data_IF_959924595046
#
_entry.id   IF_959924595046
#
_cell.length_a   1.000
_cell.length_b   1.000
_cell.length_c   1.000
_cell.angle_alpha   90.00
_cell.angle_beta   90.00
_cell.angle_gamma   90.00
#
_symmetry.space_group_name_H-M   'P 1'
#
loop_
_entity.id
_entity.type
_entity.pdbx_description
1 polymer ?
#
# COMPACT_ATOMS: atom_id res chain seq x y z
N UNK A 1 5.31 -1.69 -16.40
CA UNK A 1 6.53 -2.54 -15.40
C UNK A 1 5.69 -3.67 -14.71
N UNK A 2 5.53 -4.65 -15.08
CA UNK A 2 4.86 -5.88 -14.33
C UNK A 2 5.96 -6.90 -15.42
N UNK A 3 7.21 -7.28 -14.53
CA UNK A 3 8.23 -8.32 -15.14
C UNK A 3 7.56 -9.50 -15.16
N UNK A 4 8.13 -10.71 -16.07
CA UNK A 4 7.90 -12.20 -16.21
C UNK A 4 7.62 -12.73 -14.97
N UNK A 5 6.25 -12.61 -14.30
CA UNK A 5 5.55 -13.11 -13.11
C UNK A 5 4.04 -12.38 -13.24
N UNK A 6 3.66 -11.64 -13.68
CA UNK A 6 2.34 -11.12 -13.62
C UNK A 6 1.66 -11.91 -14.59
N UNK A 7 0.68 -12.41 -13.73
CA UNK A 7 -0.38 -13.88 -14.46
C UNK A 7 -1.67 -12.55 -14.86
N UNK A 8 -1.60 -11.95 -16.00
CA UNK A 8 -2.61 -11.64 -16.65
C UNK A 8 -4.01 -12.12 -16.48
N UNK A 9 -4.94 -12.46 -15.92
CA UNK A 9 -6.42 -12.73 -15.90
C UNK A 9 -7.10 -11.63 -15.53
N UNK A 10 -7.83 -11.46 -17.48
CA UNK A 10 -8.87 -10.82 -17.53
C UNK A 10 -9.39 -10.54 -18.88
N UNK A 11 -9.88 -11.13 -19.47
CA UNK A 11 -10.81 -11.09 -20.67
C UNK A 11 -11.72 -9.92 -20.43
N UNK A 12 -11.37 -9.07 -20.50
CA UNK A 12 -12.15 -7.55 -20.90
C UNK A 12 -11.57 -6.24 -20.63
N UNK A 13 -10.48 -6.07 -21.78
CA UNK A 13 -10.11 -5.23 -22.69
C UNK A 13 -9.70 -3.80 -21.69
N UNK A 14 -9.25 -3.66 -20.15
CA UNK A 14 -8.99 -2.34 -19.72
C UNK A 14 -8.60 -1.92 -18.23
N UNK A 15 -8.41 -3.28 -17.83
CA UNK A 15 -7.57 -3.42 -16.50
C UNK A 15 -6.33 -4.50 -16.24
N UNK A 16 -5.39 -4.50 -16.00
CA UNK A 16 -4.11 -4.78 -16.06
C UNK A 16 -3.68 -5.07 -14.12
N UNK A 17 -4.50 -6.67 -13.60
CA UNK A 17 -4.15 -6.71 -12.61
C UNK A 17 -2.77 -7.74 -12.16
N UNK A 18 -1.61 -6.98 -11.94
CA UNK A 18 -0.09 -7.69 -11.28
C UNK A 18 -0.07 -7.72 -10.00
N UNK A 19 0.53 -8.77 -9.68
CA UNK A 19 0.59 -9.52 -7.77
C UNK A 19 2.38 -9.06 -8.00
N UNK A 20 2.77 -8.31 -7.01
CA UNK A 20 4.22 -8.67 -6.90
C UNK A 20 4.81 -8.75 -5.98
N UNK A 21 5.84 -9.50 -5.09
CA UNK A 21 6.47 -9.64 -4.75
C UNK A 21 7.21 -8.52 -4.07
N UNK A 22 7.10 -8.83 -2.12
CA UNK A 22 7.48 -7.62 -1.72
C UNK A 22 9.10 -7.83 -1.00
N UNK A 23 10.11 -7.29 -2.13
CA UNK A 23 11.54 -7.65 -1.43
C UNK A 23 11.89 -7.40 -0.03
N UNK A 24 12.01 -8.25 0.68
CA UNK A 24 12.56 -8.53 1.80
C UNK A 24 14.10 -9.25 1.87
N UNK A 25 14.80 -8.98 2.53
CA UNK A 25 16.12 -9.73 2.80
C UNK A 25 16.12 -9.92 4.02
N UNK A 26 14.88 -9.80 5.38
CA UNK A 26 14.91 -10.66 6.01
C UNK A 26 14.49 -11.98 6.02
N UNK A 27 13.33 -12.12 4.95
CA UNK A 27 12.61 -13.31 4.58
C UNK A 27 14.00 -13.88 4.32
N UNK A 28 14.94 -13.38 3.73
CA UNK A 28 15.79 -14.39 2.51
C UNK A 28 16.91 -14.89 3.85
N UNK A 29 17.58 -13.79 4.79
CA UNK A 29 18.07 -14.44 5.39
C UNK A 29 17.45 -15.57 6.85
N UNK A 30 16.30 -15.23 6.97
CA UNK A 30 15.43 -16.42 7.95
C UNK A 30 15.08 -17.40 6.91
N UNK A 31 15.46 -18.00 5.80
CA UNK A 31 15.46 -18.89 4.65
C UNK A 31 16.07 -19.64 4.84
N UNK A 32 17.32 -19.05 5.01
CA UNK A 32 18.94 -19.36 5.29
C UNK A 32 19.09 -19.94 6.02
N UNK A 33 18.82 -19.56 7.38
CA UNK A 33 18.39 -20.36 8.60
C UNK A 33 17.78 -21.60 8.86
N UNK A 34 16.63 -21.23 8.56
CA UNK A 34 15.81 -22.55 9.07
C UNK A 34 15.34 -23.32 7.43
N UNK A 35 16.32 -22.95 6.74
CA UNK A 35 16.07 -23.97 5.03
C UNK A 35 14.61 -24.92 4.84
N UNK A 36 13.65 -24.21 4.97
CA UNK A 36 11.88 -24.15 4.70
C UNK A 36 12.22 -25.05 3.22
N UNK A 37 11.33 -25.85 3.26
CA UNK A 37 10.52 -26.51 2.05
C UNK A 37 9.97 -25.52 0.94
N UNK A 38 9.46 -24.44 1.92
CA UNK A 38 8.35 -23.32 1.31
C UNK A 38 9.34 -21.32 1.69
N UNK A 39 9.57 -20.81 0.95
CA UNK A 39 9.80 -19.63 1.00
C UNK A 39 8.70 -18.90 0.73
N UNK A 40 7.57 -18.12 1.13
CA UNK A 40 6.90 -16.80 1.15
C UNK A 40 6.95 -15.31 1.56
N UNK A 41 6.84 -14.65 0.50
CA UNK A 41 6.96 -13.53 0.53
C UNK A 41 5.67 -12.37 0.80
N UNK A 42 5.51 -11.58 1.50
CA UNK A 42 4.90 -10.49 1.80
C UNK A 42 4.59 -10.12 -0.23
N UNK A 43 3.21 -9.83 -0.60
CA UNK A 43 2.39 -9.42 -1.87
C UNK A 43 1.50 -8.36 -1.75
N UNK A 44 1.99 -7.34 -3.17
CA UNK A 44 1.64 -6.14 -3.45
C UNK A 44 0.69 -6.31 -4.55
N UNK A 45 -0.38 -6.04 -4.80
CA UNK A 45 -1.13 -6.18 -5.87
C UNK A 45 -1.52 -4.77 -6.35
N UNK A 46 -1.15 -4.52 -7.56
CA UNK A 46 -1.30 -3.23 -8.46
C UNK A 46 -2.39 -3.77 -9.46
N UNK A 47 -3.29 -2.56 -9.37
CA UNK A 47 -4.29 -2.88 -10.40
C UNK A 47 -4.08 -1.51 -11.38
N UNK A 48 -3.49 -1.93 -12.89
CA UNK A 48 -3.43 -0.48 -13.82
C UNK A 48 -4.48 -0.40 -14.44
N UNK A 49 -4.74 0.84 -14.76
CA UNK A 49 -6.09 1.63 -15.47
C UNK A 49 -5.42 2.07 -16.34
N UNK A 50 -6.05 2.13 -17.67
CA UNK A 50 -5.91 3.15 -18.77
C UNK A 50 -6.34 4.18 -18.45
N UNK A 51 -5.38 5.08 -17.83
CA UNK A 51 -5.76 6.38 -17.23
C UNK A 51 -5.44 7.46 -18.90
N UNK A 52 -6.64 7.74 -18.86
CA UNK A 52 -6.60 8.89 -20.30
C UNK A 52 -5.93 10.34 -19.54
N UNK A 53 -4.64 10.26 -20.44
CA UNK A 53 -3.87 11.72 -20.07
C UNK A 53 -5.05 13.07 -20.06
N UNK A 54 -4.63 13.71 -19.56
CA UNK A 54 -5.08 14.79 -19.92
C UNK A 54 -4.71 15.42 -21.09
N UNK A 55 -5.69 15.83 -22.10
CA UNK A 55 -5.74 16.12 -23.82
C UNK A 55 -5.30 15.01 -24.70
N UNK A 56 -5.34 13.50 -24.23
CA UNK A 56 -5.11 12.50 -24.97
C UNK A 56 -7.05 12.22 -25.64
N UNK A 57 -6.91 11.09 -26.41
CA UNK A 57 -8.03 9.93 -26.63
C UNK A 57 -9.27 10.00 -25.86
N UNK A 58 -10.58 10.79 -26.32
CA UNK A 58 -11.35 10.43 -25.33
C UNK A 58 -11.53 9.31 -24.76
N UNK A 59 -11.32 9.64 -23.04
CA UNK A 59 -12.53 8.30 -22.69
C UNK A 59 -13.36 7.99 -23.24
N UNK A 60 -14.20 6.86 -23.20
CA UNK A 60 -15.75 6.46 -23.47
C UNK A 60 -16.70 7.31 -22.70
N UNK A 61 -17.57 7.73 -23.08
CA UNK A 61 -18.66 8.58 -22.70
C UNK A 61 -19.61 7.60 -21.59
N UNK A 62 -19.25 7.75 -20.56
CA UNK A 62 -20.29 7.09 -19.74
C UNK A 62 -20.02 5.94 -18.32
N UNK A 63 -18.55 5.57 -18.33
CA UNK A 63 -17.74 4.96 -17.89
C UNK A 63 -17.35 5.53 -16.29
N UNK A 64 -17.37 5.56 -15.48
CA UNK A 64 -16.63 5.80 -14.03
C UNK A 64 -14.97 5.56 -13.93
N UNK A 65 -14.65 6.10 -14.83
CA UNK A 65 -12.78 6.17 -14.80
C UNK A 65 -12.09 5.44 -13.51
N UNK A 66 -12.55 5.89 -12.19
CA UNK A 66 -12.00 5.63 -11.04
C UNK A 66 -13.00 4.31 -10.53
N UNK A 67 -14.03 3.80 -11.45
CA UNK A 67 -14.70 2.36 -10.33
C UNK A 67 -13.37 1.30 -10.14
N UNK A 68 -12.82 0.98 -10.68
CA UNK A 68 -11.64 -0.12 -10.82
C UNK A 68 -10.79 0.49 -9.54
N UNK A 69 -10.33 1.42 -9.53
CA UNK A 69 -9.72 1.66 -8.00
C UNK A 69 -10.21 2.34 -6.93
N UNK A 70 -11.35 2.14 -6.75
CA UNK A 70 -12.18 2.81 -5.39
C UNK A 70 -11.46 1.63 -4.35
N UNK A 71 -11.80 0.16 -4.84
CA UNK A 71 -11.70 -0.48 -4.41
C UNK A 71 -9.79 -0.87 -3.83
N UNK A 72 -9.19 0.14 -4.21
CA UNK A 72 -7.48 -0.35 -3.91
C UNK A 72 -7.69 0.58 -2.71
N UNK A 73 -6.44 0.23 -2.13
CA UNK A 73 -6.38 0.51 -0.28
C UNK A 73 -5.38 2.11 -0.73
N UNK A 74 -4.81 2.19 -1.63
CA UNK A 74 -4.01 3.60 -2.32
C UNK A 74 -4.50 3.67 -3.77
N UNK A 75 -3.58 5.20 -4.08
CA UNK A 75 -3.77 5.35 -5.46
C UNK A 75 -1.95 6.01 -5.85
N UNK A 76 -1.58 5.19 -7.09
CA UNK A 76 -0.28 5.73 -7.11
C UNK A 76 -0.61 5.95 -8.81
N UNK A 77 -0.03 7.50 -8.91
CA UNK A 77 0.22 8.34 -10.11
C UNK A 77 1.67 8.37 -10.41
N UNK A 78 1.62 8.02 -11.80
CA UNK A 78 3.20 8.35 -12.49
C UNK A 78 2.77 10.07 -13.55
N UNK A 79 4.21 10.83 -12.79
CA UNK A 79 3.91 11.85 -13.37
C UNK A 79 4.95 12.23 -14.36
N UNK A 80 5.14 12.51 -15.90
CA UNK A 80 6.40 12.63 -16.56
C UNK A 80 7.08 13.76 -16.01
N UNK A 81 8.51 13.83 -16.18
CA UNK A 81 9.58 14.67 -15.84
C UNK A 81 10.69 14.31 -16.75
N UNK A 82 10.51 14.17 -17.45
CA UNK A 82 11.62 13.50 -18.94
C UNK A 82 11.56 14.74 -20.29
N UNK A 83 10.41 15.23 -20.47
CA UNK A 83 10.27 16.36 -21.13
C UNK A 83 10.78 17.69 -21.05
N UNK A 84 11.05 18.70 -21.74
CA UNK A 84 11.78 19.91 -21.77
C UNK A 84 10.42 21.10 -20.64
N UNK A 85 8.91 20.39 -21.44
CA UNK A 85 7.62 21.00 -21.98
C UNK A 85 6.53 20.17 -20.56
N UNK A 86 7.73 19.06 -19.49
CA UNK A 86 6.72 18.68 -18.15
C UNK A 86 6.47 19.52 -17.24
N UNK A 87 5.19 19.56 -16.72
CA UNK A 87 4.85 20.10 -15.53
C UNK A 87 4.36 19.03 -14.30
N UNK A 88 5.07 18.61 -13.56
CA UNK A 88 4.60 17.48 -12.44
C UNK A 88 3.51 18.08 -11.43
N UNK A 89 3.86 19.08 -11.52
CA UNK A 89 3.03 20.45 -10.70
C UNK A 89 1.26 20.42 -11.49
N UNK A 90 1.46 20.71 -12.40
CA UNK A 90 0.19 21.00 -13.01
C UNK A 90 -0.24 19.33 -13.24
N UNK A 91 0.37 18.38 -13.70
CA UNK A 91 -0.63 17.21 -13.80
C UNK A 91 -1.00 16.65 -12.40
N UNK A 92 -0.62 16.72 -11.32
CA UNK A 92 -0.66 16.49 -10.17
C UNK A 92 -2.33 17.35 -10.04
N UNK A 93 -1.99 18.81 -9.87
CA UNK A 93 -3.40 19.74 -9.61
C UNK A 93 -4.52 19.29 -10.07
N UNK A 94 -4.26 18.78 -11.64
CA UNK A 94 -5.22 18.34 -12.48
C UNK A 94 -5.91 16.86 -12.21
N UNK A 95 -5.26 15.75 -11.85
CA UNK A 95 -5.50 14.56 -11.10
C UNK A 95 -6.42 15.45 -9.56
N UNK A 96 -5.89 16.22 -8.61
CA UNK A 96 -6.21 16.09 -7.41
C UNK A 96 -7.43 16.78 -8.07
N UNK A 97 -7.89 17.58 -8.13
CA UNK A 97 -9.19 18.59 -8.79
C UNK A 97 -9.91 17.55 -9.53
N UNK A 98 -9.51 16.55 -10.24
CA UNK A 98 -10.59 15.23 -10.84
C UNK A 98 -11.38 14.16 -9.78
N UNK A 99 -10.52 13.63 -9.01
CA UNK A 99 -10.66 13.25 -7.89
C UNK A 99 -11.65 14.10 -6.71
N UNK A 100 -11.30 15.40 -6.97
CA UNK A 100 -12.14 15.96 -5.72
C UNK A 100 -13.56 16.01 -6.64
N UNK A 101 -13.64 16.74 -7.86
CA UNK A 101 -15.23 16.72 -8.53
C UNK A 101 -15.51 15.57 -8.58
N UNK A 102 -14.79 14.08 -8.29
CA UNK A 102 -15.44 13.11 -8.34
C UNK A 102 -16.21 12.74 -6.90
N UNK A 103 -15.49 13.21 -6.18
CA UNK A 103 -15.93 12.87 -4.34
C UNK A 103 -16.89 13.93 -4.24
N UNK A 104 -16.86 14.67 -5.16
CA UNK A 104 -17.91 15.62 -4.46
C UNK A 104 -19.11 15.65 -4.74
N UNK A 105 -19.45 15.22 -6.30
CA UNK A 105 -20.88 14.16 -6.50
C UNK A 105 -21.17 13.38 -5.56
N UNK A 106 -20.42 12.20 -5.08
CA UNK A 106 -20.73 10.98 -4.62
C UNK A 106 -21.47 11.84 -2.97
N UNK A 107 -21.14 12.76 -2.61
CA UNK A 107 -21.13 13.85 -0.99
C UNK A 107 -22.38 14.24 -1.31
N UNK A 108 -22.53 14.99 -2.67
CA UNK A 108 -23.46 15.95 -2.58
C UNK A 108 -24.78 15.06 -2.62
N UNK A 109 -25.02 13.93 -3.55
CA UNK A 109 -25.80 12.72 -3.72
C UNK A 109 -26.09 12.32 -2.38
N UNK A 110 -25.11 11.62 -1.70
CA UNK A 110 -25.77 11.34 -0.37
C UNK A 110 -26.50 11.93 0.88
N UNK A 111 -25.50 13.43 0.56
CA UNK A 111 -26.36 14.48 1.74
C UNK A 111 -27.39 14.73 0.93
N UNK A 112 -27.94 14.98 -0.17
CA UNK A 112 -29.55 15.15 -0.39
C UNK A 112 -30.62 14.13 0.09
N UNK A 113 -29.99 12.67 -0.24
CA UNK A 113 -30.77 11.51 0.47
C UNK A 113 -30.99 11.49 2.16
N UNK A 114 -29.51 12.12 2.57
CA UNK A 114 -29.96 12.22 4.28
C UNK A 114 -31.12 13.45 4.52
N UNK A 115 -31.07 14.34 3.49
CA UNK A 115 -31.79 15.51 3.89
C UNK A 115 -33.46 15.09 3.78
N UNK A 116 -33.45 14.48 2.97
CA UNK A 116 -35.31 13.70 2.86
C UNK A 116 -35.55 12.89 4.37
N UNK A 117 -34.29 11.96 4.50
CA UNK A 117 -34.66 10.90 5.68
C UNK A 117 -34.65 11.88 6.93
N UNK A 118 -33.91 12.46 7.24
CA UNK A 118 -34.30 13.73 8.15
C UNK A 118 -35.33 14.54 8.59
N UNK A 119 -35.72 14.97 7.12
CA UNK A 119 -37.22 15.20 7.27
C UNK A 119 -38.60 14.39 7.22
N UNK A 120 -38.34 13.31 7.68
CA UNK A 120 -39.07 12.05 8.23
C UNK A 120 -38.62 11.84 9.63
N UNK A 121 -37.96 12.52 10.26
CA UNK A 121 -37.81 12.26 11.39
C UNK A 121 -36.35 11.39 11.63
N UNK A 122 -35.80 10.83 11.02
CA UNK A 122 -34.22 10.00 11.18
C UNK A 122 -33.03 10.42 11.64
N UNK A 123 -33.57 10.59 12.57
CA UNK A 123 -32.28 11.55 13.64
C UNK A 123 -31.09 10.68 13.48
N UNK A 124 -30.76 9.48 13.37
CA UNK A 124 -29.91 8.97 13.03
C UNK A 124 -29.23 9.09 12.21
N UNK A 125 -29.23 10.03 11.25
CA UNK A 125 -28.50 10.22 9.79
C UNK A 125 -28.10 11.97 10.23
N UNK A 126 -28.08 12.07 11.42
CA UNK A 126 -27.61 13.86 11.87
C UNK A 126 -26.16 13.73 11.94
N UNK A 127 -25.81 12.63 12.49
CA UNK A 127 -23.92 12.47 12.55
C UNK A 127 -23.50 12.08 11.36
N UNK A 128 -24.29 11.87 10.57
CA UNK A 128 -23.75 11.31 9.10
C UNK A 128 -24.02 12.79 8.18
N UNK A 129 -24.45 13.41 8.06
CA UNK A 129 -24.80 14.64 7.69
C UNK A 129 -23.56 15.40 8.19
N UNK A 130 -23.40 15.65 9.45
CA UNK A 130 -22.48 16.70 9.85
C UNK A 130 -21.07 16.18 9.31
N UNK A 131 -20.37 14.67 9.34
CA UNK A 131 -19.58 14.75 8.66
C UNK A 131 -19.67 14.39 7.06
N UNK A 132 -20.29 14.35 6.51
CA UNK A 132 -20.35 14.78 5.00
C UNK A 132 -20.57 16.26 4.77
N UNK A 133 -20.83 17.09 4.96
CA UNK A 133 -21.04 18.62 5.59
C UNK A 133 -19.49 18.97 5.95
N UNK A 134 -19.02 18.45 6.33
CA UNK A 134 -17.38 18.62 6.36
C UNK A 134 -16.31 17.88 5.40
N UNK A 135 -16.83 16.96 5.01
CA UNK A 135 -16.42 16.80 3.69
C UNK A 135 -16.36 17.44 2.80
N UNK A 136 -17.74 17.70 2.21
CA UNK A 136 -18.09 18.94 1.02
C UNK A 136 -17.37 20.37 1.17
N UNK A 137 -17.45 20.61 2.64
CA UNK A 137 -16.24 21.90 2.88
C UNK A 137 -15.25 21.99 2.07
N UNK A 138 -14.69 20.91 2.56
CA UNK A 138 -13.20 20.48 2.32
C UNK A 138 -12.61 20.62 0.50
N UNK A 139 -13.55 19.75 -0.23
CA UNK A 139 -13.62 19.12 -1.45
C UNK A 139 -14.42 20.60 -2.21
N UNK A 140 -15.44 21.47 -1.68
CA UNK A 140 -15.46 22.57 -2.55
C UNK A 140 -14.31 23.63 -2.04
N UNK A 141 -13.42 23.44 -1.33
CA UNK A 141 -12.43 24.28 -1.08
C UNK A 141 -10.98 23.93 -2.03
N UNK A 142 -11.12 22.52 -2.88
CA UNK A 142 -10.07 21.69 -3.66
C UNK A 142 -8.79 21.15 -2.91
N UNK A 143 -9.43 20.69 -1.57
CA UNK A 143 -8.93 19.68 -0.69
C UNK A 143 -9.38 18.68 -0.56
N UNK A 144 -7.81 17.76 -0.72
CA UNK A 144 -8.32 16.02 -0.90
C UNK A 144 -8.77 16.09 0.94
N UNK A 145 -9.79 14.92 0.89
CA UNK A 145 -10.12 14.74 2.43
C UNK A 145 -9.01 13.73 2.78
N UNK A 146 -7.56 13.35 2.30
CA UNK A 146 -6.61 12.63 2.64
C UNK A 146 -5.54 13.56 3.98
N UNK A 147 -6.03 14.87 3.73
CA UNK A 147 -5.31 15.80 4.26
C UNK A 147 -6.23 16.31 5.73
N UNK A 148 -7.79 15.89 5.68
CA UNK A 148 -8.56 15.94 6.81
C UNK A 148 -8.34 14.93 8.25
N UNK A 149 -8.44 15.24 8.98
CA UNK A 149 -8.51 14.68 10.72
C UNK A 149 -10.21 13.91 10.78
N UNK A 150 -10.14 12.67 10.67
CA UNK A 150 -11.32 12.40 11.27
C UNK A 150 -11.13 11.48 12.59
N UNK A 151 -12.13 11.46 13.67
CA UNK A 151 -12.16 10.23 14.37
C UNK A 151 -12.42 9.14 13.99
N UNK A 152 -12.15 8.11 15.09
CA UNK A 152 -11.87 6.77 14.30
C UNK A 152 -13.41 6.27 14.37
N UNK A 153 -14.55 6.86 14.24
CA UNK A 153 -16.22 6.64 14.59
C UNK A 153 -16.59 7.01 12.75
N UNK A 154 -15.69 8.30 12.43
CA UNK A 154 -16.10 9.15 11.58
C UNK A 154 -15.29 8.33 10.48
N UNK A 155 -14.34 7.58 10.48
CA UNK A 155 -12.91 6.89 9.91
C UNK A 155 -14.54 6.02 9.13
N UNK A 156 -15.10 4.97 10.09
CA UNK A 156 -15.37 3.90 9.73
C UNK A 156 -16.67 4.29 8.94
N UNK A 157 -17.71 4.94 9.19
CA UNK A 157 -18.65 5.94 8.32
C UNK A 157 -17.97 5.94 6.84
N UNK A 158 -17.00 6.80 6.82
CA UNK A 158 -16.25 6.96 6.02
C UNK A 158 -15.73 6.07 4.43
N UNK A 159 -15.61 4.75 5.29
CA UNK A 159 -15.03 3.84 4.48
C UNK A 159 -15.83 2.95 3.84
N UNK A 160 -17.04 3.35 3.83
CA UNK A 160 -18.45 2.86 3.17
C UNK A 160 -18.52 3.41 1.57
N UNK A 161 -18.07 4.98 1.59
CA UNK A 161 -18.11 5.72 0.49
C UNK A 161 -16.87 5.27 -0.98
N UNK A 162 -15.98 5.25 -0.30
CA UNK A 162 -14.85 4.66 -1.06
C UNK A 162 -14.39 6.40 -1.58
N UNK A 163 -13.92 7.08 -0.96
CA UNK A 163 -13.75 8.23 -1.40
C UNK A 163 -12.41 8.30 -1.67
N UNK A 164 -12.59 8.76 -3.10
CA UNK A 164 -10.74 8.62 -3.81
C UNK A 164 -9.81 9.89 -3.21
N UNK A 165 -10.25 10.77 -3.18
CA UNK A 165 -9.28 11.83 -2.01
C UNK A 165 -9.00 11.64 -0.88
N UNK A 166 -9.71 10.87 -0.23
CA UNK A 166 -9.32 9.95 1.23
C UNK A 166 -8.18 9.06 0.75
N UNK A 167 -7.80 8.35 -0.05
CA UNK A 167 -6.69 7.10 -0.53
C UNK A 167 -5.41 8.13 -0.19
N UNK A 168 -4.41 7.87 0.69
CA UNK A 168 -3.51 7.83 0.51
C UNK A 168 -2.80 7.35 -0.94
N UNK A 169 -2.23 8.60 -1.64
CA UNK A 169 -1.24 9.09 -2.80
C UNK A 169 0.08 8.83 -2.88
N UNK A 170 0.43 8.10 -3.24
CA UNK A 170 2.10 7.89 -4.44
C UNK A 170 2.19 8.68 -5.34
N UNK A 171 3.27 9.02 -5.86
CA UNK A 171 3.63 9.98 -6.59
C UNK A 171 4.82 9.41 -7.20
N UNK A 172 4.89 9.15 -8.69
CA UNK A 172 5.96 8.26 -9.21
C UNK A 172 6.83 9.40 -9.96
N UNK A 173 7.98 9.72 -10.10
CA UNK A 173 8.32 11.34 -11.03
C UNK A 173 9.04 10.21 -11.45
N UNK A 174 8.55 10.20 -13.27
CA UNK A 174 9.49 9.46 -14.24
C UNK A 174 10.29 10.12 -15.10
N UNK A 175 11.70 10.25 -14.44
CA UNK A 175 12.49 10.89 -14.57
C UNK A 175 13.42 10.79 -16.39
N UNK A 176 14.01 11.49 -17.14
CA UNK A 176 14.83 11.30 -18.33
C UNK A 176 16.35 10.97 -17.98
N UNK A 177 17.31 10.24 -18.59
CA UNK A 177 18.43 9.79 -18.46
C UNK A 177 19.04 10.97 -17.30
N UNK A 178 19.44 12.13 -18.06
CA UNK A 178 20.20 13.25 -17.40
C UNK A 178 20.04 13.66 -16.39
N UNK A 179 18.78 13.20 -16.18
CA UNK A 179 18.56 14.03 -14.72
C UNK A 179 18.88 13.23 -13.07
N UNK A 180 19.41 13.67 -12.31
CA UNK A 180 18.97 13.33 -10.91
C UNK A 180 17.97 12.78 -10.48
N UNK A 181 17.31 11.38 -10.25
CA UNK A 181 16.45 10.91 -9.69
C UNK A 181 16.27 11.28 -8.19
N UNK A 182 16.00 12.45 -7.79
CA UNK A 182 15.67 13.13 -6.66
C UNK A 182 14.19 13.35 -6.24
N UNK A 183 13.49 12.80 -5.91
CA UNK A 183 11.66 13.13 -5.65
C UNK A 183 12.01 15.05 -4.95
N UNK A 184 11.21 15.55 -5.74
CA UNK A 184 10.80 16.94 -5.47
C UNK A 184 10.23 17.09 -3.46
N UNK A 185 10.49 17.82 -2.93
CA UNK A 185 10.63 18.04 -1.85
C UNK A 185 9.24 18.26 -1.36
N UNK A 186 7.96 17.97 -1.73
CA UNK A 186 6.52 18.54 -2.01
C UNK A 186 5.66 17.23 -1.40
N UNK A 187 6.33 16.88 -0.04
CA UNK A 187 5.09 16.17 0.95
C UNK A 187 4.16 15.98 1.33
N UNK A 188 3.07 16.18 0.93
CA UNK A 188 1.92 16.81 1.53
C UNK A 188 1.24 15.28 2.80
N UNK A 189 -0.18 15.75 3.50
CA UNK A 189 -0.43 14.86 4.21
C UNK A 189 -1.09 13.42 3.18
N UNK A 190 -0.96 12.00 4.08
CA UNK A 190 -1.35 11.27 3.24
C UNK A 190 -0.70 10.93 1.73
N UNK A 191 0.83 11.66 1.71
CA UNK A 191 1.01 11.79 0.01
C UNK A 191 3.15 11.53 0.16
N UNK A 192 3.02 10.88 -0.57
CA UNK A 192 4.68 10.20 -0.85
C UNK A 192 4.84 9.92 -2.27
N UNK A 193 6.49 10.76 -2.30
CA UNK A 193 6.66 10.98 -3.94
C UNK A 193 7.82 9.95 -3.69
N UNK A 194 8.57 9.33 -4.86
CA UNK A 194 9.48 8.79 -5.56
C UNK A 194 9.93 9.08 -6.81
N UNK A 195 10.74 9.21 -7.26
CA UNK A 195 11.49 9.04 -8.70
C UNK A 195 12.09 8.09 -9.06
N UNK A 196 12.05 7.91 -10.17
CA UNK A 196 13.33 6.66 -11.01
C UNK A 196 12.77 7.00 -12.34
N UNK A 197 13.73 6.53 -13.20
CA UNK A 197 13.86 6.55 -14.47
C UNK A 197 13.70 4.83 -14.99
N UNK A 198 12.05 5.26 -15.23
CA UNK A 198 11.61 4.00 -15.97
C UNK A 198 12.20 3.47 -17.00
N UNK A 199 12.56 4.36 -17.85
CA UNK A 199 13.24 3.95 -19.19
C UNK A 199 14.35 2.72 -19.18
N UNK A 200 15.22 3.77 -18.28
CA UNK A 200 16.75 2.71 -17.77
C UNK A 200 16.49 2.05 -17.06
N UNK A 201 15.08 1.70 -16.41
CA UNK A 201 14.99 0.07 -15.25
C UNK A 201 14.14 -0.53 -16.09
N UNK A 202 13.66 -0.30 -17.40
CA UNK A 202 13.11 -1.23 -18.10
C UNK A 202 14.24 -1.88 -19.11
N UNK A 203 15.41 -1.66 -19.47
CA UNK A 203 16.90 -1.47 -19.91
C UNK A 203 17.21 -3.17 -19.07
N UNK A 204 17.04 -2.64 -18.03
CA UNK A 204 17.95 -3.26 -17.04
C UNK A 204 17.18 -4.50 -16.71
N UNK A 205 16.03 -4.64 -16.73
CA UNK A 205 15.23 -5.76 -16.72
C UNK A 205 15.23 -6.81 -17.67
N UNK A 206 15.92 -6.04 -19.13
CA UNK A 206 16.50 -7.43 -20.10
C UNK A 206 17.61 -7.64 -20.12
N UNK A 207 18.44 -7.33 -18.91
CA UNK A 207 19.51 -7.67 -18.94
C UNK A 207 19.30 -9.19 -18.33
N UNK A 208 20.75 -10.27 -18.06
CA UNK A 208 20.66 -11.29 -17.12
C UNK A 208 20.60 -10.69 -15.54
N UNK A 209 20.12 -11.77 -14.39
CA UNK A 209 20.46 -11.14 -13.35
C UNK A 209 21.91 -11.11 -12.45
N UNK A 210 22.59 -11.55 -12.87
CA UNK A 210 24.48 -11.05 -13.16
C UNK A 210 24.81 -10.08 -13.46
N UNK A 211 24.06 -9.55 -14.66
CA UNK A 211 24.74 -8.31 -15.11
C UNK A 211 24.08 -6.97 -14.51
N UNK A 212 22.86 -7.03 -13.69
CA UNK A 212 22.40 -5.66 -13.20
C UNK A 212 22.49 -5.30 -12.30
N UNK A 213 23.23 -6.11 -11.55
CA UNK A 213 23.50 -5.16 -10.27
C UNK A 213 25.30 -4.10 -10.73
N UNK A 214 26.05 -5.34 -12.04
CA UNK A 214 27.04 -4.49 -12.83
C UNK A 214 26.54 -2.93 -13.12
N UNK A 215 26.22 -3.09 -14.15
CA UNK A 215 24.89 -2.29 -15.03
C UNK A 215 24.14 -1.05 -14.01
N UNK A 216 23.50 -0.97 -13.10
CA UNK A 216 23.29 -0.52 -12.05
C UNK A 216 24.45 0.68 -11.89
N UNK A 217 25.45 -0.28 -11.25
CA UNK A 217 26.31 0.56 -10.16
C UNK A 217 27.31 1.41 -11.20
N UNK A 218 27.22 1.00 -12.63
CA UNK A 218 27.92 1.96 -13.57
C UNK A 218 27.29 3.41 -14.10
N UNK A 219 25.61 2.60 -13.84
CA UNK A 219 24.90 3.86 -13.98
C UNK A 219 24.62 5.11 -12.49
N UNK A 220 25.00 4.71 -11.28
CA UNK A 220 24.93 5.08 -10.65
C UNK A 220 23.42 4.46 -9.73
N UNK A 221 22.92 4.03 -10.01
CA UNK A 221 21.59 3.81 -10.22
C UNK A 221 21.32 2.80 -8.19
N UNK A 222 20.93 3.19 -7.32
CA UNK A 222 21.17 2.30 -6.07
C UNK A 222 20.37 1.52 -5.80
N UNK A 223 19.51 1.19 -5.89
CA UNK A 223 17.93 0.36 -5.73
C UNK A 223 17.26 0.31 -7.09
N UNK A 224 16.73 -0.91 -7.36
CA UNK A 224 15.86 -1.08 -8.46
C UNK A 224 14.21 -0.01 -8.12
N UNK A 225 14.00 0.30 -9.06
CA UNK A 225 12.87 1.09 -8.99
C UNK A 225 11.60 0.61 -8.64
N UNK A 226 11.13 -0.89 -9.00
CA UNK A 226 10.05 -1.68 -8.30
C UNK A 226 9.85 -1.47 -7.06
N UNK A 227 11.55 -2.40 -6.23
CA UNK A 227 11.71 -2.07 -4.62
C UNK A 227 11.35 -0.89 -4.30
N UNK A 228 11.69 0.23 -4.91
CA UNK A 228 10.98 1.73 -4.18
C UNK A 228 10.02 2.10 -4.46
N UNK A 229 9.02 1.55 -5.98
CA UNK A 229 7.96 2.08 -5.55
C UNK A 229 7.24 1.61 -4.43
N UNK A 230 7.48 -0.28 -4.27
CA UNK A 230 6.72 -1.11 -2.86
C UNK A 230 6.84 -0.46 -1.91
N UNK A 231 8.81 -0.56 -1.42
CA UNK A 231 9.00 0.09 -0.05
C UNK A 231 7.71 1.18 -0.06
N UNK A 232 8.18 2.13 -0.91
CA UNK A 232 6.75 3.45 -0.33
C UNK A 232 5.52 3.58 -0.34
N UNK A 233 4.71 2.31 -1.45
CA UNK A 233 3.45 1.87 -0.86
C UNK A 233 3.91 1.44 0.88
N UNK A 234 4.54 0.78 1.11
CA UNK A 234 4.30 0.00 2.87
C UNK A 234 4.54 0.96 3.52
N UNK A 235 4.97 2.52 3.47
CA UNK A 235 5.55 3.61 4.26
C UNK A 235 4.07 4.01 4.17
N UNK A 236 3.69 4.73 3.24
CA UNK A 236 2.27 5.46 2.94
C UNK A 236 1.24 4.65 3.15
N UNK A 237 0.85 3.74 3.20
CA UNK A 237 0.19 2.69 3.77
C UNK A 237 -0.18 2.34 5.41
N UNK A 238 1.04 2.46 5.92
CA UNK A 238 1.47 2.19 6.95
C UNK A 238 1.58 0.83 7.75
N UNK A 239 2.14 0.07 6.64
CA UNK A 239 1.97 -1.30 6.31
C UNK A 239 3.59 -2.12 6.97
N UNK A 240 3.43 -2.99 8.18
CA UNK A 240 4.76 -3.14 8.34
C UNK A 240 4.54 -5.27 8.26
N UNK A 241 5.98 -5.99 8.27
CA UNK A 241 5.90 -7.10 8.44
C UNK A 241 6.08 -7.82 9.13
N UNK A 242 5.70 -8.91 9.86
CA UNK A 242 6.17 -9.97 10.60
C UNK A 242 6.46 -11.09 9.68
N UNK A 243 6.94 -12.29 10.89
CA UNK A 243 7.37 -13.22 9.87
C UNK A 243 6.51 -14.80 11.00
N UNK A 244 6.61 -15.28 10.25
CA UNK A 244 6.39 -17.04 10.97
C UNK A 244 7.71 -17.99 10.18
N UNK A 245 7.98 -18.78 11.12
CA UNK A 245 9.45 -19.23 10.98
C UNK A 245 9.05 -21.22 11.06
N UNK A 246 9.59 -21.94 10.34
CA UNK A 246 9.49 -23.55 10.35
C UNK A 246 9.96 -24.37 9.17
N UNK A 247 10.02 -25.77 9.59
CA UNK A 247 10.97 -26.76 8.50
C UNK A 247 10.28 -26.44 7.15
N UNK A 248 8.54 -26.61 7.40
CA UNK A 248 7.69 -26.39 5.87
C UNK A 248 7.68 -24.79 5.62
N UNK A 249 7.84 -24.03 6.20
CA UNK A 249 7.63 -22.65 5.98
C UNK A 249 7.70 -21.55 6.49
N UNK A 250 8.85 -20.82 5.67
CA UNK A 250 8.89 -19.00 6.01
C UNK A 250 8.21 -18.42 5.14
N UNK A 251 7.87 -17.59 6.00
CA UNK A 251 6.79 -16.78 5.66
C UNK A 251 6.83 -15.39 6.10
N UNK A 252 6.33 -14.16 5.05
CA UNK A 252 6.32 -12.80 5.60
C UNK A 252 4.95 -12.74 5.46
N UNK A 253 4.62 -11.86 6.22
CA UNK A 253 2.71 -11.60 6.74
C UNK A 253 2.84 -10.10 6.87
N UNK A 254 1.98 -9.61 6.40
CA UNK A 254 1.48 -7.97 6.29
C UNK A 254 0.29 -7.64 6.93
N UNK A 255 0.86 -6.54 8.25
CA UNK A 255 -0.16 -6.29 8.92
C UNK A 255 -0.02 -4.49 9.13
N UNK A 256 -1.01 -3.72 9.28
CA UNK A 256 -1.08 -2.50 10.03
C UNK A 256 0.47 -1.96 11.08
N UNK A 257 0.82 -1.05 10.73
CA UNK A 257 1.49 -0.52 12.25
C UNK A 257 0.68 -0.02 13.54
N UNK A 258 0.69 -0.41 14.27
CA UNK A 258 0.05 -0.48 15.38
C UNK A 258 -0.97 -1.97 15.84
N UNK A 259 -1.26 -2.96 14.73
CA UNK A 259 -2.53 -3.89 14.93
C UNK A 259 -1.34 -4.90 16.21
N UNK A 260 -2.48 -5.63 16.35
CA UNK A 260 -2.32 -6.34 17.68
C UNK A 260 -1.37 -7.74 17.54
N UNK A 261 -1.15 -8.47 18.17
CA UNK A 261 -0.91 -10.26 18.36
C UNK A 261 -2.13 -10.91 17.62
N UNK A 262 -3.07 -10.21 18.11
CA UNK A 262 -4.48 -11.17 17.74
C UNK A 262 -5.21 -11.11 16.24
N UNK A 263 -4.94 -9.43 15.95
CA UNK A 263 -5.01 -9.41 14.21
C UNK A 263 -3.98 -10.03 13.71
N UNK A 264 -2.83 -9.69 14.26
CA UNK A 264 -1.54 -10.77 13.56
C UNK A 264 -1.86 -12.53 13.46
N UNK A 265 -2.58 -13.19 14.27
CA UNK A 265 -2.90 -14.34 14.12
C UNK A 265 -4.10 -14.75 13.14
N UNK A 266 -4.72 -13.58 13.52
CA UNK A 266 -5.76 -13.51 12.28
C UNK A 266 -5.69 -13.50 10.83
N UNK A 267 -4.48 -12.54 10.60
CA UNK A 267 -4.33 -12.84 8.87
C UNK A 267 -3.49 -14.01 8.37
N UNK A 268 -2.93 -15.07 9.74
CA UNK A 268 -2.92 -16.48 9.42
C UNK A 268 -3.45 -17.29 9.21
N UNK A 269 -4.61 -17.21 9.84
CA UNK A 269 -5.74 -18.04 9.84
C UNK A 269 -6.86 -17.44 11.08
N UNK A 270 -7.81 -17.32 10.60
CA UNK A 270 -9.51 -17.20 11.43
C UNK A 270 -9.62 -17.78 12.77
N UNK A 271 -9.17 -18.84 12.80
CA UNK A 271 -8.88 -19.90 13.73
C UNK A 271 -7.67 -19.46 14.77
N UNK A 272 -7.12 -18.90 14.22
CA UNK A 272 -5.59 -18.60 15.56
C UNK A 272 -6.39 -17.34 16.65
N UNK A 273 -6.99 -16.32 15.70
CA UNK A 273 -7.68 -15.34 16.24
C UNK A 273 -8.46 -15.58 17.54
N UNK A 274 -9.47 -16.52 17.26
CA UNK A 274 -10.44 -17.05 17.52
C UNK A 274 -10.03 -17.84 19.04
N UNK A 275 -8.94 -19.12 18.57
CA UNK A 275 -8.57 -19.54 19.98
C UNK A 275 -7.32 -18.88 20.21
N UNK A 276 -7.20 -17.74 20.21
CA UNK A 276 -5.78 -17.02 20.70
C UNK A 276 -5.79 -17.21 22.34
N UNK A 277 -4.41 -17.69 22.48
CA UNK A 277 -3.87 -17.76 23.93
C UNK A 277 -2.79 -16.72 23.91
N UNK A 278 -1.90 -16.74 23.52
CA UNK A 278 -0.29 -15.91 23.92
C UNK A 278 0.05 -16.07 22.09
N UNK A 279 1.18 -15.29 21.84
CA UNK A 279 2.04 -15.38 21.04
C UNK A 279 3.67 -15.32 21.48
N UNK A 280 4.24 -16.41 21.35
CA UNK A 280 5.76 -16.31 21.18
C UNK A 280 6.38 -15.35 20.47
N UNK A 281 7.00 -14.25 20.97
CA UNK A 281 7.33 -13.38 20.05
C UNK A 281 8.89 -13.10 20.03
N UNK A 282 9.99 -13.34 19.39
CA UNK A 282 11.57 -12.97 18.94
C UNK A 282 11.76 -12.16 17.59
N UNK A 283 12.51 -11.01 17.92
CA UNK A 283 12.90 -9.88 17.06
C UNK A 283 13.89 -10.78 15.73
N UNK A 284 13.58 -10.64 14.37
CA UNK A 284 14.33 -11.36 13.45
C UNK A 284 15.99 -11.49 13.65
N UNK A 285 16.34 -10.37 13.79
CA UNK A 285 17.53 -9.89 14.30
C UNK A 285 18.36 -11.26 15.37
N UNK A 286 17.41 -11.46 16.48
CA UNK A 286 17.88 -11.89 17.64
C UNK A 286 17.75 -13.83 16.87
N UNK A 287 16.62 -14.10 16.45
CA UNK A 287 16.02 -15.31 16.09
C UNK A 287 17.73 -15.64 15.28
N UNK A 288 18.47 -14.86 14.14
CA UNK A 288 19.34 -15.28 13.39
C UNK A 288 20.41 -15.42 14.53
N UNK A 289 20.84 -14.40 15.46
CA UNK A 289 21.97 -14.63 16.02
C UNK A 289 22.21 -15.74 16.93
N UNK A 290 21.40 -15.69 17.25
CA UNK A 290 20.66 -17.36 18.29
C UNK A 290 20.90 -18.60 17.62
N UNK A 291 20.74 -18.39 16.10
CA UNK A 291 20.90 -19.69 15.26
C UNK A 291 19.47 -20.65 15.27
N UNK A 292 18.68 -19.87 15.65
CA UNK A 292 17.50 -20.75 15.60
C UNK A 292 16.16 -20.57 17.09
N UNK A 293 14.82 -20.79 16.76
CA UNK A 293 14.33 -20.44 18.38
C UNK A 293 14.66 -21.23 19.11
N UNK A 294 15.20 -22.74 19.55
CA UNK A 294 15.58 -22.85 20.74
C UNK A 294 16.55 -22.22 21.50
N UNK A 295 17.44 -22.22 20.80
CA UNK A 295 18.79 -21.10 21.50
C UNK A 295 18.27 -19.77 21.79
N UNK A 296 17.44 -19.15 20.80
CA UNK A 296 16.26 -17.91 21.28
C UNK A 296 16.11 -18.04 22.29
N UNK A 297 15.26 -18.78 22.97
CA UNK A 297 14.44 -19.44 24.41
C UNK A 297 15.70 -19.67 25.31
N UNK A 298 16.83 -20.39 25.07
CA UNK A 298 17.21 -20.72 26.16
C UNK A 298 18.33 -19.44 26.28
N UNK A 299 18.87 -18.28 25.95
CA UNK A 299 19.10 -16.66 25.81
C UNK A 299 18.03 -15.98 26.67
N UNK A 300 16.62 -16.19 26.65
CA UNK A 300 16.02 -15.52 26.95
C UNK A 300 15.77 -14.43 25.96
N UNK A 301 15.31 -14.32 24.78
CA UNK A 301 14.89 -13.83 23.74
C UNK A 301 13.84 -13.82 23.54
N UNK A 302 13.23 -14.77 23.58
CA UNK A 302 11.57 -15.05 23.35
C UNK A 302 10.67 -14.61 24.39
N UNK A 303 9.76 -13.73 23.65
CA UNK A 303 9.09 -13.33 24.92
C UNK A 303 7.48 -14.34 24.60
N UNK A 304 6.74 -13.93 25.69
CA UNK A 304 5.59 -14.60 25.95
C UNK A 304 4.13 -13.56 25.84
N UNK A 305 3.65 -12.92 25.11
CA UNK A 305 2.90 -11.84 24.75
C UNK A 305 1.39 -12.21 24.41
N UNK A 306 0.98 -11.44 24.71
CA UNK A 306 -0.87 -11.62 25.38
C UNK A 306 -1.61 -10.52 23.87
N UNK A 307 -2.89 -10.87 24.04
CA UNK A 307 -3.59 -10.39 22.83
C UNK A 307 -3.65 -9.10 22.27
N UNK A 308 -2.75 -8.00 23.48
CA UNK A 308 -2.87 -6.54 23.03
C UNK A 308 -1.35 -6.20 22.94
N UNK A 309 -0.60 -7.04 22.62
CA UNK A 309 0.69 -6.61 22.04
C UNK A 309 0.62 -5.96 20.55
N UNK A 310 1.53 -5.22 20.82
CA UNK A 310 1.40 -4.40 19.50
C UNK A 310 2.87 -4.67 18.98
N UNK A 311 2.67 -5.45 17.64
CA UNK A 311 3.48 -6.23 16.50
C UNK A 311 4.43 -5.07 16.48
N UNK A 312 5.70 -5.38 16.16
CA UNK A 312 6.35 -4.35 15.74
C UNK A 312 7.13 -5.42 14.18
N UNK A 313 7.57 -4.23 13.27
CA UNK A 313 7.99 -4.34 11.96
C UNK A 313 9.28 -5.78 12.47
N UNK A 314 9.24 -6.54 11.91
CA UNK A 314 10.72 -7.79 11.77
C UNK A 314 10.02 -8.82 13.32
N UNK A 315 8.96 -8.86 13.45
CA UNK A 315 8.97 -10.01 14.60
C UNK A 315 8.98 -11.39 13.73
N UNK A 316 9.69 -12.19 14.75
CA UNK A 316 9.18 -13.51 14.53
C UNK A 316 8.36 -14.04 15.46
N UNK A 317 6.83 -14.17 15.01
CA UNK A 317 5.89 -14.86 15.62
C UNK A 317 5.50 -16.44 15.49
N UNK A 318 5.22 -16.92 17.17
CA UNK A 318 4.59 -18.31 17.16
C UNK A 318 3.29 -18.39 17.89
N UNK A 319 2.01 -18.57 17.52
CA UNK A 319 1.00 -18.58 17.86
C UNK A 319 0.24 -19.65 18.46
N UNK A 320 0.45 -19.62 19.79
CA UNK A 320 -0.37 -20.63 20.66
C UNK A 320 -2.21 -20.64 20.91
N UNK A 321 -2.41 -21.29 20.47
CA UNK A 321 -3.89 -21.51 20.80
C UNK A 321 -4.47 -22.50 21.11
N UNK A 322 -5.96 -22.77 21.15
CA UNK A 322 -7.04 -23.62 21.32
C UNK A 322 -7.74 -24.10 20.10
N UNK A 323 -7.84 -25.19 19.63
CA UNK A 323 -8.54 -25.34 18.49
C UNK A 323 -10.73 -25.37 19.00
#
# INVERSE_FOLDING_TARGET
MLGAGASATGAHGREHVGVVRVPDTRVDRLSALFKPRKTAYAQVQFVDTVATVPGGAKAPRGEDLFSSVRNCDALATVVADFEPSADPARDLRELDAELVLNDLVLVEARMERIAKELRVGKREAEHEHAVLARCKQALEAERPLRAESFDPAEEKLLRGFQLLTRKPLLVIHNHGEGVRAEPPAVAGPGREEVALKALLEREVLTLSPAERDGFRAELGIGEDGLSLVIRACYRLLGLISFFTTGEDEVRAWTIRNGDKAVDAAGEIHSDLAKGFIRAEVTPWERLLEAGGEAKARERGWLRLEGRSYEVQDGDCLSIRFNK
#
